data_IF_542569969043
#
_entry.id   IF_542569969043
#
_cell.length_a   1.000
_cell.length_b   1.000
_cell.length_c   1.000
_cell.angle_alpha   90.00
_cell.angle_beta   90.00
_cell.angle_gamma   90.00
#
_symmetry.space_group_name_H-M   'P 1'
#
loop_
_entity.id
_entity.type
_entity.pdbx_description
1 polymer ?
#
# COMPACT_ATOMS: atom_id res chain seq x y z
N UNK A 1 -31.80 17.97 0.20
CA UNK A 1 -30.62 18.76 0.24
C UNK A 1 -30.28 17.53 -0.79
N UNK A 2 -29.65 18.15 -1.73
CA UNK A 2 -28.51 17.29 -2.46
C UNK A 2 -27.41 16.58 -2.26
N UNK A 3 -27.22 15.53 -2.90
CA UNK A 3 -25.95 14.47 -1.82
C UNK A 3 -25.02 15.05 -2.33
N UNK A 4 -23.90 15.28 -1.46
CA UNK A 4 -22.36 15.57 -1.45
C UNK A 4 -21.81 15.16 -2.21
N UNK A 5 -21.04 15.92 -2.34
CA UNK A 5 -19.97 15.75 -3.94
C UNK A 5 -18.58 15.66 -4.26
N UNK A 6 -18.33 14.47 -3.92
CA UNK A 6 -16.62 14.01 -3.22
C UNK A 6 -16.17 13.94 -4.56
N UNK A 7 -14.54 14.64 -4.32
CA UNK A 7 -13.43 14.40 -5.47
C UNK A 7 -12.72 13.20 -5.03
N UNK A 8 -12.25 12.14 -5.75
CA UNK A 8 -11.95 10.76 -4.88
C UNK A 8 -11.08 10.72 -6.12
N UNK A 9 -9.74 10.61 -5.05
CA UNK A 9 -8.48 9.95 -6.24
C UNK A 9 -8.32 8.76 -5.29
N UNK A 10 -7.81 7.70 -5.42
CA UNK A 10 -7.30 6.41 -4.96
C UNK A 10 -5.88 5.97 -5.92
N UNK A 11 -4.97 5.07 -5.14
CA UNK A 11 -4.13 4.51 -5.59
C UNK A 11 -3.92 2.64 -5.46
N UNK A 12 -3.89 2.35 -6.84
CA UNK A 12 -3.31 0.75 -6.76
C UNK A 12 -1.87 0.24 -7.15
N UNK A 13 -1.54 -0.61 -6.37
CA UNK A 13 0.21 -1.10 -7.08
C UNK A 13 -0.29 -2.28 -8.01
N UNK A 14 0.92 -2.12 -8.89
CA UNK A 14 0.67 -3.61 -9.26
C UNK A 14 2.56 -4.08 -9.63
N UNK A 15 1.81 -5.51 -9.50
CA UNK A 15 3.64 -6.41 -9.61
C UNK A 15 3.54 -6.52 -11.31
N UNK A 16 4.96 -6.89 -12.05
CA UNK A 16 4.57 -7.17 -13.23
C UNK A 16 3.46 -8.52 -13.81
N UNK A 17 3.28 -9.80 -13.20
CA UNK A 17 1.28 -10.49 -13.27
C UNK A 17 0.67 -9.76 -13.44
N UNK A 18 0.57 -8.73 -12.83
CA UNK A 18 -0.50 -8.34 -12.58
C UNK A 18 -1.16 -6.88 -13.68
N UNK A 19 0.00 -6.51 -14.33
CA UNK A 19 0.23 -5.40 -15.53
C UNK A 19 -1.09 -5.76 -16.81
N UNK A 20 -0.90 -7.23 -17.33
CA UNK A 20 -1.66 -7.45 -18.31
C UNK A 20 -3.38 -7.51 -17.97
N UNK A 21 -3.51 -7.59 -16.85
CA UNK A 21 -5.06 -7.34 -16.31
C UNK A 21 -5.75 -5.93 -16.45
N UNK A 22 -4.88 -4.78 -15.55
CA UNK A 22 -5.00 -3.79 -15.78
C UNK A 22 -5.02 -2.87 -17.00
N UNK A 23 -3.73 -3.47 -18.07
CA UNK A 23 -4.16 -2.61 -19.34
C UNK A 23 -5.28 -3.56 -20.10
N UNK A 24 -5.81 -4.84 -20.04
CA UNK A 24 -6.64 -4.98 -20.63
C UNK A 24 -8.28 -4.04 -20.12
N UNK A 25 -8.23 -3.93 -18.92
CA UNK A 25 -9.33 -3.31 -18.33
C UNK A 25 -9.31 -1.78 -18.73
N UNK A 26 -7.63 -0.58 -18.83
CA UNK A 26 -8.11 0.03 -18.81
C UNK A 26 -8.46 0.71 -20.82
N UNK A 27 -7.77 -0.40 -21.79
CA UNK A 27 -7.97 -0.08 -23.17
C UNK A 27 -8.78 -1.12 -23.50
N UNK A 28 -9.73 -1.77 -22.74
CA UNK A 28 -10.94 -2.24 -23.38
C UNK A 28 -10.72 -3.60 -24.27
N UNK A 29 -9.19 -4.21 -24.03
CA UNK A 29 -9.31 -5.38 -25.24
C UNK A 29 -10.01 -6.44 -24.78
N UNK A 30 -10.91 -6.58 -23.86
CA UNK A 30 -11.66 -7.68 -24.01
C UNK A 30 -13.20 -7.32 -23.94
N UNK A 31 -13.85 -8.63 -24.79
CA UNK A 31 -15.15 -8.39 -24.95
C UNK A 31 -16.10 -8.49 -23.63
N UNK A 32 -15.67 -9.20 -22.74
CA UNK A 32 -16.19 -9.67 -21.57
C UNK A 32 -15.81 -8.91 -20.44
N UNK A 33 -16.02 -8.07 -19.11
CA UNK A 33 -15.57 -8.06 -17.88
C UNK A 33 -15.87 -8.65 -16.90
N UNK A 34 -16.19 -9.54 -16.22
CA UNK A 34 -17.27 -10.84 -15.34
C UNK A 34 -17.02 -9.76 -14.09
N UNK A 35 -15.65 -9.14 -13.69
CA UNK A 35 -15.49 -8.39 -12.45
C UNK A 35 -16.48 -6.93 -12.46
N UNK A 36 -16.55 -6.54 -13.86
CA UNK A 36 -17.23 -5.46 -13.97
C UNK A 36 -18.69 -5.44 -14.84
N UNK A 37 -19.73 -5.92 -14.75
CA UNK A 37 -20.85 -6.14 -15.75
C UNK A 37 -20.90 -4.67 -16.32
N UNK A 38 -20.90 -4.18 -15.72
CA UNK A 38 -21.60 -2.15 -15.71
C UNK A 38 -20.76 -1.82 -17.19
N UNK A 39 -19.67 -2.26 -17.71
CA UNK A 39 -19.16 -1.68 -18.57
C UNK A 39 -20.33 -1.80 -20.28
N UNK A 40 -20.24 -0.65 -20.92
CA UNK A 40 -21.40 -0.75 -21.63
C UNK A 40 -20.18 -0.25 -22.35
N UNK A 41 -20.29 -1.50 -23.47
CA UNK A 41 -19.38 -1.47 -24.78
C UNK A 41 -19.50 -0.67 -25.92
N UNK A 42 -21.37 -0.75 -26.02
CA UNK A 42 -21.30 0.55 -26.80
C UNK A 42 -20.83 1.80 -27.12
N UNK A 43 -20.65 1.84 -26.08
CA UNK A 43 -20.25 3.58 -25.33
C UNK A 43 -18.50 3.48 -25.28
N UNK A 44 -17.73 2.26 -25.67
CA UNK A 44 -16.17 2.40 -25.26
C UNK A 44 -15.64 3.46 -26.28
N UNK A 45 -16.36 3.22 -27.50
CA UNK A 45 -15.92 4.53 -28.33
C UNK A 45 -15.90 6.10 -28.23
N UNK A 46 -16.29 6.64 -26.61
CA UNK A 46 -16.33 7.28 -26.03
C UNK A 46 -15.31 7.72 -25.07
N UNK A 47 -14.85 6.61 -24.71
CA UNK A 47 -13.42 6.52 -23.79
C UNK A 47 -12.16 7.66 -24.53
N UNK A 48 -11.66 8.59 -23.60
CA UNK A 48 -10.98 9.67 -24.22
C UNK A 48 -9.05 9.21 -23.22
N UNK A 49 -8.36 9.12 -24.65
CA UNK A 49 -6.80 9.45 -24.04
C UNK A 49 -6.66 10.84 -23.63
N UNK A 50 -6.04 10.99 -22.70
CA UNK A 50 -5.29 12.63 -22.06
C UNK A 50 -3.69 12.14 -22.37
N UNK A 51 -3.53 10.91 -22.47
CA UNK A 51 -1.87 10.57 -22.67
C UNK A 51 -2.20 8.69 -23.16
N UNK A 52 -1.68 8.69 -24.21
CA UNK A 52 -2.15 7.05 -25.07
C UNK A 52 -0.78 6.66 -24.45
N UNK A 53 -0.38 5.33 -24.25
CA UNK A 53 0.55 4.24 -24.21
C UNK A 53 1.05 4.07 -25.55
N UNK A 54 2.38 4.29 -25.41
CA UNK A 54 3.36 3.97 -26.26
C UNK A 54 3.63 2.45 -26.73
N UNK A 55 3.48 2.13 -26.14
CA UNK A 55 3.04 0.28 -26.25
C UNK A 55 2.37 -0.21 -25.14
N UNK A 56 2.80 -1.79 -24.81
CA UNK A 56 2.16 -2.18 -24.23
C UNK A 56 2.75 -2.13 -22.38
N UNK A 57 1.48 -1.57 -21.19
CA UNK A 57 2.07 -0.92 -20.67
C UNK A 57 3.27 -2.17 -19.49
N UNK A 58 3.30 -3.24 -19.88
CA UNK A 58 3.98 -3.95 -19.50
C UNK A 58 5.85 -3.35 -19.78
N UNK A 59 5.76 -3.81 -21.34
CA UNK A 59 7.04 -3.03 -22.04
C UNK A 59 7.23 -1.65 -21.85
N UNK A 60 6.75 -0.54 -21.64
CA UNK A 60 6.57 0.99 -21.38
C UNK A 60 7.38 0.34 -20.32
N UNK A 61 6.97 0.14 -19.04
CA UNK A 61 7.45 -0.23 -17.30
C UNK A 61 8.95 -0.55 -17.57
N UNK A 62 8.78 -1.78 -18.37
CA UNK A 62 10.11 -2.24 -18.25
C UNK A 62 11.03 -1.46 -19.29
N UNK A 63 11.08 -0.35 -20.21
CA UNK A 63 11.72 0.60 -20.93
C UNK A 63 12.00 1.12 -19.69
N UNK A 64 11.35 2.18 -19.52
CA UNK A 64 11.65 3.21 -18.11
C UNK A 64 12.43 2.64 -17.50
N UNK A 65 12.33 1.67 -16.54
CA UNK A 65 13.04 0.87 -15.61
C UNK A 65 14.41 0.61 -16.07
N UNK A 66 14.52 0.17 -16.96
CA UNK A 66 16.02 0.20 -17.56
C UNK A 66 16.58 1.39 -18.29
N UNK A 67 15.72 2.03 -18.88
CA UNK A 67 16.56 3.58 -18.69
C UNK A 67 16.31 4.67 -17.77
N UNK A 68 16.21 4.07 -16.91
CA UNK A 68 16.74 4.69 -15.31
C UNK A 68 17.61 3.38 -14.58
N UNK A 69 18.18 2.53 -15.01
CA UNK A 69 19.07 2.03 -14.38
C UNK A 69 18.54 1.40 -13.01
N UNK A 70 17.35 0.90 -12.67
CA UNK A 70 17.08 0.82 -11.66
C UNK A 70 16.81 -0.42 -11.31
N UNK A 71 17.59 -1.51 -10.05
CA UNK A 71 17.73 -2.30 -9.55
C UNK A 71 16.07 -3.09 -9.73
N UNK A 72 15.25 -4.36 -9.75
CA UNK A 72 14.42 -4.53 -9.92
C UNK A 72 14.71 -5.96 -9.06
N UNK A 73 13.78 -5.76 -8.21
CA UNK A 73 13.43 -7.47 -7.72
C UNK A 73 12.53 -7.95 -8.05
N UNK A 74 11.84 -9.07 -7.86
CA UNK A 74 10.62 -10.12 -8.28
C UNK A 74 9.59 -9.70 -8.10
N UNK A 75 9.23 -9.20 -6.68
CA UNK A 75 8.16 -8.47 -6.23
C UNK A 75 8.27 -6.92 -6.02
N UNK A 76 8.90 -6.19 -6.87
CA UNK A 76 8.77 -4.83 -6.73
C UNK A 76 7.74 -4.31 -7.64
N UNK A 77 7.00 -3.25 -7.41
CA UNK A 77 5.40 -2.80 -7.78
C UNK A 77 6.53 -1.78 -9.16
N UNK A 78 5.84 -2.36 -10.42
CA UNK A 78 6.45 -2.03 -11.56
C UNK A 78 5.15 -0.76 -12.10
N UNK A 79 3.86 -0.87 -11.52
CA UNK A 79 3.31 0.66 -11.82
C UNK A 79 2.23 0.76 -10.57
N UNK A 80 2.24 2.16 -11.02
CA UNK A 80 0.96 2.50 -10.04
C UNK A 80 -0.04 2.86 -10.98
N UNK A 81 -1.59 2.85 -10.63
CA UNK A 81 -2.29 3.25 -10.80
C UNK A 81 -2.84 4.48 -9.98
N UNK A 82 -3.55 5.48 -10.68
CA UNK A 82 -4.51 6.63 -9.60
C UNK A 82 -5.37 6.38 -10.54
N UNK A 83 -6.58 6.28 -10.00
CA UNK A 83 -8.22 5.89 -10.00
C UNK A 83 -8.68 7.67 -9.61
N UNK A 84 -8.84 8.58 -10.62
CA UNK A 84 -10.10 9.68 -10.51
C UNK A 84 -10.88 9.72 -10.81
N UNK A 85 -12.09 10.20 -9.72
CA UNK A 85 -13.32 9.65 -9.99
C UNK A 85 -14.23 10.94 -9.29
N UNK A 86 -15.47 10.94 -8.86
CA UNK A 86 -16.19 11.54 -8.25
C UNK A 86 -17.38 11.38 -7.64
N UNK A 87 -18.38 11.88 -6.87
CA UNK A 87 -19.78 11.17 -6.53
C UNK A 87 -20.26 11.14 -7.41
N UNK A 88 -21.25 9.80 -7.58
CA UNK A 88 -22.30 9.57 -8.86
C UNK A 88 -23.12 10.66 -8.71
N UNK A 89 -23.40 10.53 -10.16
CA UNK A 89 -24.55 12.16 -10.46
C UNK A 89 -24.04 13.22 -10.93
N UNK A 90 -22.61 13.46 -10.35
CA UNK A 90 -22.11 14.84 -10.70
C UNK A 90 -22.09 15.22 -11.78
N UNK A 91 -21.31 14.40 -12.97
CA UNK A 91 -21.44 14.75 -14.46
C UNK A 91 -22.89 14.49 -14.67
N UNK A 92 -24.08 14.35 -14.36
CA UNK A 92 -25.32 13.86 -15.33
C UNK A 92 -25.96 15.00 -16.13
N UNK A 93 -25.14 16.45 -15.94
CA UNK A 93 -25.68 17.59 -16.63
C UNK A 93 -24.60 18.31 -16.59
N UNK A 94 -22.98 17.67 -17.60
CA UNK A 94 -22.00 18.27 -18.22
C UNK A 94 -21.44 17.57 -19.05
N UNK A 95 -21.30 18.11 -20.25
CA UNK A 95 -20.71 18.28 -21.23
C UNK A 95 -19.87 17.11 -21.74
N UNK A 96 -19.55 16.10 -22.63
CA UNK A 96 -17.84 15.32 -22.36
C UNK A 96 -16.84 16.45 -22.46
N UNK A 97 -16.85 17.32 -23.01
CA UNK A 97 -15.78 18.36 -22.62
C UNK A 97 -15.66 18.88 -21.54
N UNK A 98 -16.57 19.06 -20.99
CA UNK A 98 -16.58 19.40 -19.59
C UNK A 98 -15.73 18.58 -18.71
N UNK A 99 -15.93 17.30 -18.72
CA UNK A 99 -15.56 16.12 -18.36
C UNK A 99 -14.52 15.57 -18.63
N UNK A 100 -14.03 15.77 -19.73
CA UNK A 100 -12.79 15.95 -20.07
C UNK A 100 -11.84 16.94 -19.63
N UNK A 101 -11.88 18.36 -19.31
CA UNK A 101 -11.55 19.44 -18.29
C UNK A 101 -11.47 19.25 -17.66
N UNK A 102 -12.75 18.61 -16.79
CA UNK A 102 -12.11 18.06 -15.24
C UNK A 102 -11.30 17.38 -15.05
N UNK A 103 -10.72 16.12 -15.90
CA UNK A 103 -9.75 14.76 -15.60
C UNK A 103 -8.22 15.35 -16.30
N UNK A 104 -8.33 16.52 -17.46
CA UNK A 104 -7.50 17.14 -17.53
C UNK A 104 -6.82 18.04 -16.13
N UNK A 105 -7.57 18.47 -15.99
CA UNK A 105 -6.89 19.19 -14.41
C UNK A 105 -6.74 17.90 -12.92
N UNK A 106 -7.18 16.91 -13.06
CA UNK A 106 -7.03 15.63 -12.52
C UNK A 106 -5.86 15.13 -12.64
N UNK A 107 -5.22 15.40 -14.09
CA UNK A 107 -4.00 14.91 -14.16
C UNK A 107 -2.90 15.76 -14.27
N UNK A 108 -3.16 17.34 -14.35
CA UNK A 108 -2.25 18.02 -14.29
C UNK A 108 -1.81 18.12 -12.47
N UNK A 109 -2.36 17.92 -11.63
CA UNK A 109 -2.32 17.80 -10.40
C UNK A 109 -1.47 16.82 -9.81
N UNK A 110 -1.44 15.72 -10.81
CA UNK A 110 -0.74 14.38 -10.52
C UNK A 110 0.65 14.69 -10.90
N UNK A 111 0.83 15.41 -12.33
CA UNK A 111 2.15 16.08 -13.03
C UNK A 111 2.43 16.45 -12.14
N UNK A 112 2.69 18.00 -11.04
CA UNK A 112 2.93 18.61 -10.49
C UNK A 112 3.86 17.68 -9.24
N UNK A 113 3.45 16.49 -8.88
CA UNK A 113 3.82 15.45 -8.21
C UNK A 113 4.53 14.51 -8.47
N UNK A 114 4.15 14.00 -9.93
CA UNK A 114 5.13 12.93 -10.48
C UNK A 114 5.21 13.15 -11.37
N UNK A 115 6.78 13.24 -12.39
CA UNK A 115 7.19 13.41 -13.38
C UNK A 115 6.25 12.91 -14.83
N UNK A 116 5.90 13.53 -15.47
CA UNK A 116 4.90 13.86 -16.58
C UNK A 116 5.57 12.06 -17.56
N UNK A 117 6.78 12.25 -17.53
CA UNK A 117 7.69 11.06 -18.48
C UNK A 117 7.49 10.08 -18.06
N UNK A 118 6.99 9.83 -16.31
CA UNK A 118 7.07 7.92 -16.13
C UNK A 118 5.18 7.63 -15.95
N UNK A 119 4.35 8.90 -16.84
CA UNK A 119 3.33 8.11 -17.32
C UNK A 119 2.75 7.51 -18.59
N UNK A 120 2.96 6.42 -18.38
CA UNK A 120 2.25 5.28 -19.37
C UNK A 120 1.16 5.73 -19.92
N UNK A 121 0.03 5.84 -19.54
CA UNK A 121 -1.18 6.05 -20.06
C UNK A 121 -2.19 6.78 -18.50
N UNK A 122 -3.50 7.89 -19.54
CA UNK A 122 -4.42 8.49 -18.87
C UNK A 122 -5.33 7.90 -20.05
N UNK A 123 -6.26 7.78 -19.49
CA UNK A 123 -7.92 7.12 -20.10
C UNK A 123 -8.83 7.61 -19.23
N UNK A 124 -9.65 8.45 -19.45
CA UNK A 124 -11.07 8.62 -19.24
C UNK A 124 -12.03 7.22 -19.68
N UNK A 125 -12.74 6.88 -18.85
CA UNK A 125 -13.83 5.64 -19.09
C UNK A 125 -15.39 6.60 -19.17
N UNK A 126 -15.94 6.90 -19.93
CA UNK A 126 -17.27 6.89 -20.59
C UNK A 126 -18.38 6.01 -20.16
N UNK A 127 -17.75 4.60 -20.41
CA UNK A 127 -18.55 3.26 -20.63
C UNK A 127 -18.73 2.80 -19.45
N UNK A 128 -18.82 3.50 -18.41
CA UNK A 128 -19.32 3.27 -17.15
C UNK A 128 -20.65 3.40 -16.49
N UNK A 129 -20.77 3.55 -15.31
CA UNK A 129 -21.82 4.29 -14.50
C UNK A 129 -21.48 5.73 -13.86
N UNK A 130 -20.36 6.07 -13.86
CA UNK A 130 -19.76 7.89 -13.53
C UNK A 130 -18.81 7.69 -14.48
N UNK A 131 -18.29 8.51 -15.24
CA UNK A 131 -17.18 8.82 -15.62
C UNK A 131 -16.28 8.92 -14.64
N UNK A 132 -14.74 8.33 -14.82
CA UNK A 132 -13.62 8.38 -14.09
C UNK A 132 -12.68 7.77 -14.91
N UNK A 133 -11.37 8.49 -14.36
CA UNK A 133 -10.27 8.18 -15.29
C UNK A 133 -9.05 7.32 -14.38
N UNK A 134 -8.33 6.73 -15.38
CA UNK A 134 -7.10 5.74 -14.95
C UNK A 134 -6.34 6.37 -15.32
N UNK A 135 -4.76 6.60 -14.16
CA UNK A 135 -3.45 7.14 -14.89
C UNK A 135 -2.91 6.37 -14.54
N UNK A 136 -2.19 5.67 -14.88
CA UNK A 136 -0.77 4.39 -14.99
C UNK A 136 0.44 5.28 -15.18
N UNK A 137 1.43 5.24 -14.30
CA UNK A 137 2.48 5.59 -14.31
C UNK A 137 3.91 4.51 -13.84
N UNK A 138 5.28 4.78 -13.89
CA UNK A 138 6.29 4.00 -13.17
C UNK A 138 6.43 4.81 -12.24
N UNK A 139 6.17 4.16 -10.99
CA UNK A 139 6.73 4.87 -9.71
C UNK A 139 8.45 4.88 -9.56
N UNK A 140 8.85 5.68 -10.07
CA UNK A 140 10.27 6.52 -10.86
C UNK A 140 10.73 7.32 -9.73
N UNK A 141 11.35 7.92 -8.62
CA UNK A 141 11.89 8.54 -7.71
C UNK A 141 12.60 9.92 -8.70
N UNK A 142 12.65 11.03 -7.86
CA UNK A 142 13.71 12.08 -8.57
C UNK A 142 15.21 11.33 -9.07
N UNK A 143 15.69 10.67 -7.85
CA UNK A 143 17.31 10.16 -7.75
C UNK A 143 17.12 8.49 -8.65
N UNK A 144 15.84 8.42 -9.71
CA UNK A 144 15.76 7.17 -10.13
C UNK A 144 15.42 6.04 -9.46
N UNK A 145 15.50 5.66 -8.48
CA UNK A 145 14.83 4.49 -8.11
C UNK A 145 13.56 4.19 -8.23
N UNK A 146 13.55 2.99 -8.31
CA UNK A 146 12.06 2.41 -8.51
C UNK A 146 11.56 2.42 -7.17
N UNK A 147 10.21 3.08 -6.91
CA UNK A 147 9.50 3.02 -5.28
C UNK A 147 8.57 3.55 -5.22
N UNK A 148 7.46 2.74 -5.08
CA UNK A 148 6.22 3.42 -4.80
C UNK A 148 5.98 3.82 -3.82
N UNK A 149 6.69 3.36 -2.68
CA UNK A 149 6.67 3.66 -1.48
C UNK A 149 6.98 5.12 -0.78
N UNK A 150 8.35 5.41 -1.98
CA UNK A 150 8.55 6.70 -1.37
C UNK A 150 7.51 7.73 -2.04
N UNK A 151 7.08 7.62 -3.36
CA UNK A 151 5.82 8.48 -3.90
C UNK A 151 4.69 8.41 -3.36
N UNK A 152 3.74 7.02 -2.45
CA UNK A 152 2.79 7.07 -2.19
C UNK A 152 2.81 7.31 -1.00
N UNK A 153 3.97 6.65 -0.11
CA UNK A 153 3.85 7.14 1.24
C UNK A 153 3.17 5.77 1.78
N UNK A 154 2.66 5.96 3.28
CA UNK A 154 1.72 5.52 3.95
C UNK A 154 0.50 5.80 4.16
N UNK A 155 -0.28 5.45 4.85
CA UNK A 155 -1.50 5.94 5.54
C UNK A 155 -1.99 7.32 5.43
N UNK A 156 -0.85 8.28 6.53
CA UNK A 156 -1.26 9.39 6.70
C UNK A 156 -0.94 10.13 5.17
N UNK A 157 0.43 9.57 4.30
CA UNK A 157 0.64 10.42 3.28
C UNK A 157 -0.57 10.09 2.32
N UNK A 158 -1.70 9.16 2.29
CA UNK A 158 -2.46 8.67 1.56
C UNK A 158 -3.68 9.85 1.89
N UNK A 159 -3.63 9.97 3.30
CA UNK A 159 -4.53 11.30 3.37
C UNK A 159 -4.23 12.79 2.59
N UNK A 160 -2.68 12.87 2.80
CA UNK A 160 -2.43 14.22 2.24
C UNK A 160 -2.74 14.44 0.95
N UNK A 161 -2.68 13.33 0.20
CA UNK A 161 -2.52 12.98 -1.38
C UNK A 161 -4.71 13.18 -1.41
N UNK A 162 -4.91 13.12 -1.00
CA UNK A 162 -6.77 12.91 -0.91
C UNK A 162 -6.80 15.00 -0.41
N UNK A 163 -6.00 15.07 0.45
CA UNK A 163 -6.29 16.66 0.99
C UNK A 163 -5.39 17.32 -0.28
N UNK A 164 -5.21 17.64 -0.87
CA UNK A 164 -3.99 17.93 -1.54
C UNK A 164 -4.86 18.06 -2.57
N UNK A 165 -5.38 17.27 -3.45
CA UNK A 165 -6.14 17.03 -4.27
C UNK A 165 -7.66 17.79 -4.43
N UNK A 166 -8.11 17.71 -3.44
CA UNK A 166 -9.49 18.19 -3.19
C UNK A 166 -9.13 19.73 -3.05
N UNK A 167 -8.16 19.93 -2.20
CA UNK A 167 -7.62 21.51 -2.34
C UNK A 167 -7.23 22.07 -3.62
N UNK A 168 -6.85 21.54 -4.53
CA UNK A 168 -6.28 21.74 -5.68
C UNK A 168 -7.42 21.81 -7.14
N UNK A 169 -8.58 20.92 -6.51
CA UNK A 169 -10.11 20.94 -7.51
C UNK A 169 -10.71 21.66 -6.62
N UNK A 170 -11.25 21.74 -5.70
CA UNK A 170 -11.97 22.76 -5.09
C UNK A 170 -11.89 24.33 -5.35
N UNK A 171 -10.59 24.97 -5.69
CA UNK A 171 -10.30 26.32 -6.47
C UNK A 171 -11.09 26.07 -7.22
N UNK A 172 -11.48 25.08 -8.33
CA UNK A 172 -11.79 25.31 -9.79
C UNK A 172 -13.29 25.23 -9.86
N UNK A 173 -13.45 24.31 -8.80
CA UNK A 173 -14.81 23.50 -8.66
C UNK A 173 -15.29 23.34 -7.10
N UNK A 174 -16.22 24.73 -7.07
CA UNK A 174 -15.89 25.05 -5.14
C UNK A 174 -17.29 24.52 -4.61
N UNK A 175 -18.04 23.55 -5.13
CA UNK A 175 -19.12 22.54 -5.43
C UNK A 175 -18.74 21.15 -4.63
N UNK A 176 -17.51 21.22 -4.72
CA UNK A 176 -17.00 19.60 -4.35
C UNK A 176 -16.79 19.97 -2.88
N UNK A 177 -16.54 18.37 -2.52
CA UNK A 177 -16.29 18.58 -1.08
C UNK A 177 -15.59 17.55 -0.41
N UNK A 178 -14.95 17.61 0.58
CA UNK A 178 -13.86 16.65 0.90
C UNK A 178 -14.17 15.15 1.64
N UNK A 179 -14.34 14.03 1.13
CA UNK A 179 -14.77 12.76 1.82
C UNK A 179 -14.23 12.69 2.80
N UNK A 180 -14.97 12.33 4.40
CA UNK A 180 -14.55 11.80 5.19
C UNK A 180 -13.36 10.38 5.51
N UNK A 181 -12.68 10.66 5.87
CA UNK A 181 -11.50 9.53 5.94
C UNK A 181 -12.28 8.44 6.75
N UNK A 182 -11.77 6.72 5.96
CA UNK A 182 -11.99 5.66 6.67
C UNK A 182 -11.89 5.69 7.61
N UNK A 183 -11.40 6.65 8.56
CA UNK A 183 -10.43 6.68 10.25
C UNK A 183 -11.78 7.37 10.68
N UNK A 184 -11.99 8.25 10.66
CA UNK A 184 -13.40 9.34 11.18
C UNK A 184 -14.72 8.31 10.83
N UNK A 185 -15.23 7.56 9.81
CA UNK A 185 -16.38 7.13 9.54
C UNK A 185 -16.49 5.30 10.15
N UNK A 186 -15.68 4.81 10.40
CA UNK A 186 -14.82 3.31 10.72
C UNK A 186 -15.16 2.30 9.39
N UNK A 187 -15.54 3.01 8.10
CA UNK A 187 -16.02 1.99 7.46
C UNK A 187 -15.01 1.19 6.80
N UNK A 188 -15.73 0.58 6.86
CA UNK A 188 -14.49 -0.89 6.11
C UNK A 188 -14.41 -0.53 4.52
N UNK A 189 -13.56 -1.59 3.93
CA UNK A 189 -13.13 -1.78 2.35
C UNK A 189 -14.35 -2.46 1.85
N UNK A 190 -15.46 -2.27 1.41
CA UNK A 190 -16.22 -3.79 0.45
C UNK A 190 -15.30 -3.33 -0.67
N UNK A 191 -15.12 -4.41 -1.50
CA UNK A 191 -15.18 -5.24 -2.77
C UNK A 191 -16.16 -4.37 -3.75
N UNK A 192 -15.54 -3.71 -4.76
CA UNK A 192 -17.11 -3.64 -5.65
C UNK A 192 -17.93 -4.35 -5.85
N UNK A 193 -17.81 -5.76 -5.96
CA UNK A 193 -18.71 -7.12 -6.38
C UNK A 193 -19.80 -6.94 -4.67
N UNK A 194 -19.12 -6.63 -3.93
CA UNK A 194 -19.89 -6.96 -2.31
C UNK A 194 -20.90 -5.70 -2.50
N UNK A 195 -20.66 -4.17 -2.57
CA UNK A 195 -20.65 -3.65 -2.94
C UNK A 195 -22.13 -3.04 -3.48
N UNK A 196 -21.91 -3.71 -5.17
CA UNK A 196 -23.10 -4.28 -6.10
C UNK A 196 -24.02 -5.25 -5.57
N UNK A 197 -23.90 -6.14 -4.84
CA UNK A 197 -24.84 -6.94 -4.37
C UNK A 197 -25.89 -6.64 -3.22
N UNK A 198 -24.80 -5.93 -2.37
CA UNK A 198 -25.50 -5.07 -1.27
C UNK A 198 -26.48 -4.05 -1.90
N UNK A 199 -25.94 -3.23 -2.77
CA UNK A 199 -26.77 -1.80 -3.20
C UNK A 199 -28.06 -2.62 -4.14
N UNK A 200 -28.09 -3.74 -4.67
CA UNK A 200 -29.13 -4.47 -5.71
C UNK A 200 -30.21 -4.89 -4.63
N UNK A 201 -29.61 -5.34 -3.45
CA UNK A 201 -30.47 -5.77 -2.59
C UNK A 201 -31.24 -5.09 -1.61
N UNK A 202 -30.76 -3.70 -1.59
CA UNK A 202 -31.45 -2.54 -0.98
C UNK A 202 -32.87 -2.20 -2.10
N UNK A 203 -32.15 -1.62 -3.23
CA UNK A 203 -32.72 -1.74 -4.30
C UNK A 203 -34.66 -2.61 -4.34
N UNK A 204 -34.25 -3.62 -4.63
CA UNK A 204 -35.09 -4.93 -4.33
C UNK A 204 -36.10 -4.93 -2.93
N UNK A 205 -35.11 -4.55 -2.18
CA UNK A 205 -36.28 -4.31 -0.75
C UNK A 205 -37.38 -2.97 -0.69
N UNK A 206 -36.72 -1.87 -1.14
CA UNK A 206 -37.02 -0.79 -1.36
C UNK A 206 -38.29 -0.77 -1.99
N UNK A 207 -38.24 -1.35 -3.71
CA UNK A 207 -39.37 -1.89 -4.79
C UNK A 207 -40.42 -2.61 -4.16
N UNK A 208 -39.97 -3.83 -3.17
CA UNK A 208 -41.23 -4.74 -2.44
C UNK A 208 -41.60 -3.31 -1.56
N UNK A 209 -41.21 -3.10 -0.68
CA UNK A 209 -41.62 -1.55 0.09
C UNK A 209 -42.86 -0.97 -0.28
N UNK A 210 -42.64 -0.14 -1.49
CA UNK A 210 -43.27 0.53 -2.52
C UNK A 210 -44.43 -0.21 -2.63
N UNK A 211 -44.25 -1.85 -3.12
CA UNK A 211 -45.33 -2.20 -3.62
C UNK A 211 -46.39 -2.90 -2.41
N UNK A 212 -45.78 -2.95 -1.34
CA UNK A 212 -46.50 -3.03 -0.15
C UNK A 212 -47.46 -2.10 0.25
N UNK A 213 -47.04 -0.69 0.32
CA UNK A 213 -47.44 0.62 0.61
C UNK A 213 -48.81 0.78 -0.27
N UNK A 214 -48.31 0.84 -2.03
CA UNK A 214 -49.40 0.61 -2.77
C UNK A 214 -50.85 -0.55 -2.72
N UNK A 215 -50.06 -1.60 -2.35
CA UNK A 215 -51.48 -2.27 -2.30
C UNK A 215 -52.30 -1.95 -0.44
N UNK A 216 -51.62 -1.66 0.59
CA UNK A 216 -52.35 -1.18 1.58
C UNK A 216 -53.37 0.67 1.43
N UNK A 217 -52.44 1.25 1.00
CA UNK A 217 -53.33 2.52 0.19
C UNK A 217 -54.73 2.77 -0.51
N UNK A 218 -54.33 1.23 -1.24
CA UNK A 218 -55.66 0.82 -1.80
C UNK A 218 -56.87 -0.25 -1.65
N UNK A 219 -56.68 -0.53 0.04
CA UNK A 219 -57.37 -1.80 0.86
C UNK A 219 -58.75 -0.90 1.21
N UNK A 220 -59.68 -1.99 0.90
CA UNK A 220 -61.07 -1.12 1.02
C UNK A 220 -61.87 -2.65 2.10
N UNK A 221 -63.12 -2.62 2.41
CA UNK A 221 -63.84 -3.75 3.11
C UNK A 221 -64.05 -4.75 2.02
N UNK A 222 -63.92 -4.73 0.87
CA UNK A 222 -64.57 -5.39 -0.71
C UNK A 222 -63.58 -6.34 -0.60
N UNK A 223 -62.03 -5.68 -1.00
CA UNK A 223 -60.74 -6.21 -1.43
C UNK A 223 -60.13 -6.64 -0.25
N UNK A 224 -60.33 -6.38 0.91
CA UNK A 224 -59.16 -6.89 1.89
C UNK A 224 -58.93 -8.05 1.76
N UNK A 225 -59.27 -9.31 1.97
CA UNK A 225 -59.25 -10.64 1.72
C UNK A 225 -58.42 -10.73 1.37
N UNK A 226 -58.41 -10.16 -0.70
CA UNK A 226 -57.67 -10.32 -1.93
C UNK A 226 -56.72 -9.76 -1.49
N UNK A 227 -56.65 -8.55 -1.35
CA UNK A 227 -55.30 -7.60 -0.54
C UNK A 227 -53.97 -8.16 0.28
N UNK A 228 -54.71 -9.06 1.16
CA UNK A 228 -54.24 -9.61 2.04
C UNK A 228 -53.72 -10.96 1.99
N UNK A 229 -53.72 -11.85 0.97
CA UNK A 229 -53.42 -13.05 -0.21
C UNK A 229 -52.49 -12.56 -0.72
N UNK A 230 -51.96 -11.54 -1.51
CA UNK A 230 -51.07 -10.80 -1.57
C UNK A 230 -49.93 -10.02 -0.95
N UNK A 231 -50.29 -9.48 -0.23
CA UNK A 231 -49.41 -8.82 0.62
C UNK A 231 -48.55 -9.64 1.63
N UNK A 232 -49.34 -11.04 2.27
CA UNK A 232 -48.53 -11.87 3.29
C UNK A 232 -46.87 -12.78 2.57
N UNK A 233 -47.08 -13.34 1.60
CA UNK A 233 -46.01 -13.51 0.60
C UNK A 233 -45.38 -12.07 0.72
N UNK A 234 -45.18 -11.09 0.26
CA UNK A 234 -44.41 -9.92 0.29
C UNK A 234 -43.82 -9.39 1.40
N UNK A 235 -45.16 -9.37 2.11
CA UNK A 235 -43.97 -9.09 3.85
C UNK A 235 -43.46 -9.87 4.24
N UNK A 236 -43.75 -11.64 3.85
CA UNK A 236 -42.76 -12.89 4.24
C UNK A 236 -41.85 -12.34 3.45
N UNK A 237 -41.48 -12.39 2.36
CA UNK A 237 -40.21 -12.67 1.46
C UNK A 237 -39.02 -11.07 2.00
N UNK A 238 -39.80 -9.80 2.41
CA UNK A 238 -39.33 -8.86 2.84
C UNK A 238 -38.43 -9.33 4.61
N UNK A 239 -39.36 -10.05 5.35
CA UNK A 239 -39.09 -10.21 6.41
C UNK A 239 -37.45 -11.51 6.21
N UNK A 240 -37.96 -12.12 5.34
CA UNK A 240 -36.43 -13.39 5.20
C UNK A 240 -35.12 -12.53 4.62
N UNK A 241 -35.30 -11.99 3.55
CA UNK A 241 -34.62 -10.60 3.10
C UNK A 241 -33.30 -9.95 4.19
N UNK A 242 -34.54 -9.26 5.24
CA UNK A 242 -33.83 -8.53 5.81
C UNK A 242 -33.33 -9.27 7.14
N UNK A 243 -33.51 -10.70 7.81
CA UNK A 243 -33.23 -11.71 8.47
C UNK A 243 -31.42 -12.13 7.60
N UNK A 244 -31.08 -11.82 6.40
CA UNK A 244 -30.14 -12.89 5.62
C UNK A 244 -28.97 -11.17 5.89
N UNK A 245 -29.69 -9.97 5.74
CA UNK A 245 -28.95 -9.00 5.60
C UNK A 245 -28.19 -8.70 7.22
N UNK A 246 -29.40 -8.52 7.91
CA UNK A 246 -29.22 -9.27 9.57
C UNK A 246 -28.01 -9.82 9.95
N UNK A 247 -28.32 -10.99 9.39
CA UNK A 247 -26.89 -12.28 9.25
C UNK A 247 -25.77 -12.23 8.67
N UNK A 248 -25.52 -11.82 7.74
CA UNK A 248 -24.29 -11.03 7.10
C UNK A 248 -23.71 -9.71 7.95
N UNK A 249 -24.79 -8.89 8.17
CA UNK A 249 -24.17 -7.64 9.04
C UNK A 249 -23.34 -7.93 10.37
N UNK A 250 -23.80 -8.76 11.07
CA UNK A 250 -23.24 -9.84 12.21
C UNK A 250 -21.70 -10.27 11.85
N UNK A 251 -22.05 -11.15 10.57
CA UNK A 251 -20.73 -11.77 10.00
C UNK A 251 -19.60 -10.63 10.08
N UNK A 252 -20.48 -9.69 9.68
CA UNK A 252 -18.92 -8.10 8.97
C UNK A 252 -18.41 -7.88 10.56
N UNK A 253 -19.71 -7.83 11.34
CA UNK A 253 -19.16 -7.18 12.80
C UNK A 253 -18.27 -8.23 13.27
N UNK A 254 -18.26 -8.98 13.40
CA UNK A 254 -17.57 -10.35 13.67
C UNK A 254 -15.96 -10.35 12.92
N UNK A 255 -16.30 -10.20 12.01
CA UNK A 255 -14.57 -10.59 11.28
C UNK A 255 -13.99 -9.18 11.16
N UNK A 256 -14.93 -7.86 11.36
CA UNK A 256 -14.30 -6.66 11.98
C UNK A 256 -13.17 -6.29 13.29
N UNK A 257 -14.84 -7.10 14.00
CA UNK A 257 -14.04 -7.04 15.43
C UNK A 257 -12.77 -8.03 15.39
N UNK A 258 -13.02 -9.19 14.73
CA UNK A 258 -11.45 -9.84 14.93
C UNK A 258 -10.02 -8.87 14.09
N UNK A 259 -10.48 -8.18 13.28
CA UNK A 259 -9.34 -7.65 12.11
C UNK A 259 -9.04 -6.65 13.18
N UNK A 260 -9.87 -5.91 13.71
CA UNK A 260 -9.48 -4.86 14.55
C UNK A 260 -8.42 -5.35 16.05
N UNK A 261 -8.97 -6.67 16.67
CA UNK A 261 -7.93 -6.84 17.68
C UNK A 261 -6.45 -7.57 17.22
N UNK A 262 -6.45 -8.26 15.76
CA UNK A 262 -5.03 -8.23 15.05
C UNK A 262 -4.91 -7.13 15.21
N UNK A 263 -4.70 -6.37 14.25
CA UNK A 263 -4.32 -4.83 14.04
C UNK A 263 -3.79 -4.48 15.09
N UNK A 264 -4.55 -4.28 16.49
CA UNK A 264 -3.93 -3.61 17.49
C UNK A 264 -2.84 -4.80 18.15
N UNK A 265 -2.47 -5.97 17.81
CA UNK A 265 -1.81 -6.99 18.57
C UNK A 265 -0.32 -6.61 17.55
N UNK A 266 -0.66 -6.15 16.31
CA UNK A 266 0.62 -6.13 15.06
C UNK A 266 1.23 -4.95 15.67
N UNK A 267 -0.04 -3.74 15.97
CA UNK A 267 0.91 -2.55 16.22
C UNK A 267 1.40 -2.74 17.45
N UNK A 268 1.37 -3.14 18.43
CA UNK A 268 2.41 -3.62 20.01
C UNK A 268 3.68 -4.57 19.13
N UNK A 269 3.19 -5.18 18.45
CA UNK A 269 4.62 -6.42 17.89
C UNK A 269 5.44 -4.91 17.03
N UNK A 270 5.27 -4.25 16.23
CA UNK A 270 5.39 -3.62 15.39
C UNK A 270 6.48 -2.41 16.36
N UNK A 271 5.45 -2.06 17.44
CA UNK A 271 6.34 -0.70 18.74
C UNK A 271 7.33 -1.59 19.39
N UNK A 272 7.45 -2.87 19.84
CA UNK A 272 8.58 -3.87 20.27
C UNK A 272 9.32 -3.74 19.13
N UNK A 273 9.42 -4.25 17.85
CA UNK A 273 10.44 -4.40 16.64
C UNK A 273 11.23 -2.80 16.47
N UNK A 274 10.15 -2.57 16.54
CA UNK A 274 11.45 -0.67 15.90
C UNK A 274 12.19 -0.32 17.70
N UNK A 275 11.50 -0.82 18.73
CA UNK A 275 12.51 -0.30 19.92
C UNK A 275 13.53 -1.06 19.93
N UNK A 276 13.87 -2.60 19.64
CA UNK A 276 14.53 -3.27 19.37
C UNK A 276 15.53 -3.20 18.44
N UNK A 277 14.99 -2.48 17.18
CA UNK A 277 16.16 -2.05 16.18
C UNK A 277 16.48 -0.95 16.52
N UNK A 278 15.93 0.53 17.53
CA UNK A 278 16.60 1.53 17.63
C UNK A 278 17.75 0.92 18.70
N UNK A 279 17.28 0.45 19.29
CA UNK A 279 18.35 -0.37 20.62
C UNK A 279 19.81 -0.76 19.84
N UNK A 280 19.18 -1.60 18.57
CA UNK A 280 20.50 -2.56 18.10
C UNK A 280 21.71 -1.49 17.56
N UNK A 281 21.03 -0.14 16.83
CA UNK A 281 21.40 0.59 16.28
C UNK A 281 21.76 1.62 17.35
N UNK A 282 21.78 1.88 18.49
CA UNK A 282 22.27 2.48 19.50
C UNK A 282 23.66 1.59 19.85
N UNK A 283 23.95 0.71 20.16
CA UNK A 283 25.07 -0.01 20.15
C UNK A 283 26.03 -0.59 18.91
N UNK A 284 25.30 -0.52 17.97
CA UNK A 284 26.17 -0.22 16.62
C UNK A 284 26.84 1.16 16.76
N UNK A 285 26.29 2.47 16.79
CA UNK A 285 26.94 3.72 16.90
C UNK A 285 28.31 3.49 18.09
N UNK A 286 27.54 2.89 19.79
CA UNK A 286 28.17 2.68 20.61
C UNK A 286 29.72 2.07 20.36
N UNK A 287 29.66 1.24 19.43
CA UNK A 287 30.62 -0.02 18.80
C UNK A 287 31.87 0.69 18.18
N UNK A 288 30.96 1.78 17.40
CA UNK A 288 31.70 2.24 16.19
C UNK A 288 32.61 3.41 16.82
N UNK A 289 32.19 3.80 17.53
CA UNK A 289 32.80 5.50 18.30
C UNK A 289 34.07 4.48 19.43
N UNK A 290 33.92 2.92 20.24
CA UNK A 290 35.08 2.72 20.88
C UNK A 290 36.43 2.06 20.03
N UNK A 291 35.88 1.70 18.20
CA UNK A 291 36.52 1.08 17.29
C UNK A 291 37.60 1.96 17.12
N UNK A 292 36.72 3.58 16.84
CA UNK A 292 37.38 5.05 16.41
C UNK A 292 38.61 5.01 17.58
N UNK A 293 38.16 5.17 18.80
CA UNK A 293 38.80 5.63 19.70
C UNK A 293 40.23 4.50 19.86
N UNK A 294 39.82 3.01 20.02
CA UNK A 294 41.12 1.99 19.89
C UNK A 294 41.90 2.47 18.77
N UNK A 295 41.51 2.82 17.30
CA UNK A 295 42.21 2.82 15.94
C UNK A 295 43.16 4.37 16.97
N UNK A 296 42.56 5.40 17.07
CA UNK A 296 43.20 6.36 17.20
C UNK A 296 44.73 6.01 18.35
N UNK A 297 44.09 5.37 19.32
CA UNK A 297 45.15 4.81 19.97
C UNK A 297 46.58 4.24 19.48
N UNK A 298 46.01 2.99 18.35
CA UNK A 298 47.36 2.22 18.03
C UNK A 298 48.26 3.27 17.17
N UNK A 299 47.55 4.45 16.32
CA UNK A 299 48.20 4.55 15.48
C UNK A 299 48.94 6.23 16.23
N UNK A 300 48.47 6.46 17.29
CA UNK A 300 49.61 6.75 18.84
C UNK A 300 50.51 6.36 19.03
N UNK A 301 50.53 4.59 19.27
CA UNK A 301 51.48 4.28 19.81
C UNK A 301 52.42 3.34 18.82
N UNK A 302 51.93 3.20 17.27
CA UNK A 302 52.25 3.35 15.96
C UNK A 302 53.92 4.29 15.95
N UNK A 303 53.12 5.67 16.41
CA UNK A 303 53.90 7.10 16.32
C UNK A 303 55.37 6.95 17.06
N UNK A 304 54.81 6.72 18.39
CA UNK A 304 55.95 6.37 19.29
C UNK A 304 56.34 5.33 19.42
N UNK A 305 56.40 3.87 18.50
CA UNK A 305 57.44 2.89 18.58
C UNK A 305 58.39 3.54 17.23
N UNK A 306 58.13 4.25 16.19
CA UNK A 306 58.25 4.46 15.44
C UNK A 306 59.66 5.64 15.86
N UNK A 307 59.51 6.40 16.69
CA UNK A 307 60.00 7.28 17.07
C UNK A 307 61.72 6.52 18.00
N UNK A 308 61.34 4.99 18.57
CA UNK A 308 62.51 4.34 19.08
C UNK A 308 63.38 4.31 18.04
N UNK A 309 64.88 4.14 18.14
CA UNK A 309 65.39 3.75 17.48
C UNK A 309 65.84 2.21 17.27
N UNK A 310 65.83 1.62 16.18
CA UNK A 310 66.02 0.09 15.94
C UNK A 310 66.72 -0.89 16.43
N UNK A 311 67.80 -0.05 16.86
CA UNK A 311 68.70 -0.51 17.93
C UNK A 311 68.12 -1.11 19.13
N UNK A 312 67.20 0.03 19.58
CA UNK A 312 66.96 -0.19 21.22
C UNK A 312 65.66 -1.27 20.62
N UNK A 313 64.47 -0.86 19.94
CA UNK A 313 63.70 -2.15 19.82
C UNK A 313 64.06 -3.49 19.24
N UNK A 314 65.29 -3.92 18.79
CA UNK A 314 66.12 -5.39 18.50
C UNK A 314 66.61 -5.63 19.90
N UNK A 315 67.12 -4.61 20.77
CA UNK A 315 67.47 -5.45 21.69
C UNK A 315 66.23 -5.84 22.78
N UNK A 316 65.47 -5.09 23.06
CA UNK A 316 64.42 -5.40 23.62
C UNK A 316 63.39 -6.71 23.38
N UNK A 317 63.43 -6.96 22.03
CA UNK A 317 62.64 -8.51 21.24
C UNK A 317 64.05 -9.40 21.74
N UNK A 318 65.06 -9.12 21.45
CA UNK A 318 65.96 -10.11 22.00
C UNK A 318 66.10 -10.83 23.22
N UNK A 319 65.65 -9.51 24.22
CA UNK A 319 65.73 -10.10 25.41
C UNK A 319 64.39 -10.54 26.13
N UNK A 320 62.86 -9.97 25.49
CA UNK A 320 61.92 -10.90 25.55
C UNK A 320 61.81 -11.95 24.87
N UNK A 321 62.73 -12.63 23.88
CA UNK A 321 62.68 -14.04 23.61
C UNK A 321 63.38 -15.09 24.20
N UNK A 322 64.52 -14.11 24.97
CA UNK A 322 65.36 -15.19 25.40
C UNK A 322 64.29 -14.94 27.28
N UNK A 323 63.68 -14.23 27.59
CA UNK A 323 63.13 -14.59 28.99
C UNK A 323 61.80 -15.86 28.49
N UNK A 324 61.47 -15.39 27.39
CA UNK A 324 60.33 -16.14 27.04
C UNK A 324 60.63 -18.02 26.60
N UNK A 325 61.98 -18.06 26.21
CA UNK A 325 62.77 -19.44 26.37
C UNK A 325 62.97 -19.71 27.62
N UNK A 326 63.31 -18.71 28.60
CA UNK A 326 63.44 -19.55 29.96
C UNK A 326 62.11 -19.88 30.53
N UNK A 327 61.24 -18.87 30.36
CA UNK A 327 59.89 -19.43 30.95
C UNK A 327 59.73 -20.56 30.47
N UNK A 328 59.74 -21.09 29.04
CA UNK A 328 58.97 -22.43 28.34
C UNK A 328 60.08 -23.33 29.26
N UNK A 329 61.13 -23.64 29.08
CA UNK A 329 62.08 -24.31 29.63
C UNK A 329 61.86 -24.45 31.29
N UNK A 330 61.41 -23.64 32.09
CA UNK A 330 61.26 -24.01 33.89
C UNK A 330 59.49 -24.23 33.76
N UNK A 331 59.02 -24.03 33.13
CA UNK A 331 57.40 -24.78 32.77
C UNK A 331 57.57 -26.08 31.77
N UNK A 332 58.48 -26.72 31.25
CA UNK A 332 58.71 -27.92 30.71
C UNK A 332 59.11 -28.95 31.74
N UNK A 333 60.50 -28.26 32.82
CA UNK A 333 60.55 -29.19 33.97
C UNK A 333 59.68 -29.09 34.90
N UNK A 334 58.92 -28.03 35.14
CA UNK A 334 58.11 -28.47 36.65
C UNK A 334 56.93 -29.42 35.73
N UNK A 335 56.69 -29.81 34.52
CA UNK A 335 55.64 -30.50 34.18
C UNK A 335 56.53 -32.45 34.22
N UNK A 336 57.71 -31.78 33.80
CA UNK A 336 58.79 -33.28 34.09
C UNK A 336 58.57 -33.94 35.51
N UNK A 337 58.88 -33.31 36.25
CA UNK A 337 58.98 -33.27 37.71
C UNK A 337 57.07 -33.80 38.04
N UNK A 338 56.17 -32.97 37.93
CA UNK A 338 54.91 -33.87 38.09
C UNK A 338 54.06 -34.99 37.37
N UNK A 339 55.07 -35.27 36.46
CA UNK A 339 55.23 -36.50 35.99
C UNK A 339 55.34 -37.67 36.91
N UNK A 340 56.90 -37.49 37.26
CA UNK A 340 57.67 -38.32 37.92
C UNK A 340 57.18 -38.39 39.58
N UNK A 341 56.49 -37.53 40.08
CA UNK A 341 56.23 -37.82 41.34
C UNK A 341 54.01 -38.24 41.24
N UNK A 342 53.68 -38.65 40.14
CA UNK A 342 52.61 -39.68 39.88
C UNK A 342 53.30 -40.74 39.64
N UNK A 343 54.12 -41.22 38.83
CA UNK A 343 54.52 -42.24 38.78
C UNK A 343 55.17 -42.83 40.04
N UNK A 344 56.19 -42.88 41.07
CA UNK A 344 56.29 -43.34 42.33
C UNK A 344 55.34 -42.86 43.31
N UNK A 345 54.22 -42.42 43.28
CA UNK A 345 52.39 -42.77 43.96
C UNK A 345 51.90 -43.86 43.70
N UNK A 346 52.26 -45.07 42.42
CA UNK A 346 51.36 -45.42 42.05
C UNK A 346 52.52 -47.49 42.41
N UNK A 347 53.56 -46.87 43.22
CA UNK A 347 54.56 -48.22 43.67
C UNK A 347 54.03 -48.38 45.13
#
# INVERSE_FOLDING_TARGET
MSSPRYAIMRFAKYKGPEIGRIEAHNERTKEKYASNPDIDRSRSGLNCHLVHPPQHYRAEAERQIADAGCRVRSDSIRLVEVLFTVSTGYFDDKSPDEIRTYYERSLAFLQEHQRPETIASAVIHMDEGTPHMHVVFVPLTADKRLSAKDIIGNRKKLIQWQDEYYAYMSARYPELCRGESAAQTGRTHMTVQEFKNFTKDIRKMTRLVDKVEALMSGANLLNSKSRLEQLVPMVKDLLLRFGRMKTQLGQYQEAFTSVMAENERLKKENEKLDSARRAYHSRDYSNMSAIQQLEQRCLRYERHLSAIPAEVVARYSQQQRKAQKEANVYGQQGKREGRMDQYNARE
#
